data_IF_435106575802
#
_entry.id   IF_435106575802
#
_cell.length_a   1.000
_cell.length_b   1.000
_cell.length_c   1.000
_cell.angle_alpha   90.00
_cell.angle_beta   90.00
_cell.angle_gamma   90.00
#
_symmetry.space_group_name_H-M   'P 1'
#
loop_
_entity.id
_entity.type
_entity.pdbx_description
1 polymer ?
#
# COMPACT_ATOMS: atom_id res chain seq x y z
N UNK A 1 9.08 5.57 18.77
CA UNK A 1 7.63 4.99 18.04
C UNK A 1 7.01 5.77 17.91
N UNK A 2 6.49 6.60 16.35
CA UNK A 2 5.98 7.57 16.06
C UNK A 2 4.41 7.37 16.92
N UNK A 3 3.53 8.78 16.91
CA UNK A 3 2.18 8.84 17.45
C UNK A 3 1.35 8.06 15.95
N UNK A 4 0.24 6.69 16.27
CA UNK A 4 -0.12 6.52 15.46
C UNK A 4 -1.62 7.00 15.77
N UNK A 5 -1.77 8.08 15.29
CA UNK A 5 -3.05 8.98 15.56
C UNK A 5 -4.15 8.96 13.98
N UNK A 6 -5.26 9.79 13.77
CA UNK A 6 -6.30 10.13 13.30
C UNK A 6 -4.85 11.36 11.72
N UNK A 7 -4.52 12.40 12.52
CA UNK A 7 -3.51 13.30 11.70
C UNK A 7 -2.11 12.23 10.62
N UNK A 8 -1.93 11.69 11.76
CA UNK A 8 -0.67 10.86 10.87
C UNK A 8 -1.02 9.27 10.18
N UNK A 9 -2.13 8.78 10.67
CA UNK A 9 -2.78 7.87 9.29
C UNK A 9 -4.04 8.04 8.29
N UNK A 10 -4.87 8.72 9.05
CA UNK A 10 -5.98 8.85 7.85
C UNK A 10 -5.56 10.19 6.67
N UNK A 11 -5.58 9.20 5.52
CA UNK A 11 -5.36 10.19 3.97
C UNK A 11 -5.32 9.51 2.80
N UNK A 12 -4.03 9.65 2.25
CA UNK A 12 -3.79 8.37 0.74
C UNK A 12 -2.30 7.84 2.03
N UNK A 13 -2.22 6.55 1.24
CA UNK A 13 -1.10 5.62 1.62
C UNK A 13 -0.75 5.04 0.05
N UNK A 14 0.60 4.70 0.02
CA UNK A 14 1.13 4.02 -0.95
C UNK A 14 1.80 2.76 -0.95
N UNK A 15 1.28 1.76 -1.42
CA UNK A 15 2.25 0.47 -1.81
C UNK A 15 3.44 0.96 -2.75
N UNK A 16 4.31 1.05 -2.20
CA UNK A 16 5.56 1.00 -3.36
C UNK A 16 6.00 0.48 -4.00
N UNK A 17 6.45 0.80 -5.24
CA UNK A 17 7.57 -0.48 -6.28
C UNK A 17 9.08 -0.16 -5.84
N UNK A 18 9.71 -1.42 -6.01
CA UNK A 18 11.17 -1.55 -5.24
C UNK A 18 12.34 -0.81 -6.70
N UNK A 19 12.48 -0.20 -6.31
CA UNK A 19 13.73 0.04 -7.50
C UNK A 19 14.66 -0.63 -7.13
N UNK A 20 15.08 -1.79 -8.51
CA UNK A 20 16.14 -2.30 -8.75
C UNK A 20 17.31 -1.34 -9.59
N UNK A 21 18.56 -1.64 -9.92
CA UNK A 21 19.86 -1.33 -10.80
C UNK A 21 19.24 -2.20 -12.24
N UNK A 22 20.59 -2.32 -12.90
CA UNK A 22 20.67 -2.82 -14.10
C UNK A 22 20.79 -4.50 -13.64
N UNK A 23 21.78 -4.59 -12.76
CA UNK A 23 21.96 -5.97 -12.19
C UNK A 23 21.02 -7.40 -11.13
N UNK A 24 19.72 -6.09 -11.02
CA UNK A 24 18.61 -6.49 -9.97
C UNK A 24 18.61 -6.24 -8.58
N UNK A 25 19.54 -5.80 -8.07
CA UNK A 25 20.41 -5.13 -6.68
C UNK A 25 19.42 -3.90 -6.30
N UNK A 26 19.12 -4.02 -5.30
CA UNK A 26 18.61 -2.25 -4.52
C UNK A 26 19.47 -1.41 -5.00
N UNK A 27 18.46 -0.25 -5.80
CA UNK A 27 18.46 1.09 -6.12
C UNK A 27 18.55 2.01 -5.03
N UNK A 28 19.95 2.31 -4.19
CA UNK A 28 19.60 3.22 -3.39
C UNK A 28 19.37 4.22 -3.64
N UNK A 29 19.97 5.22 -4.06
CA UNK A 29 19.68 6.62 -4.88
C UNK A 29 18.48 6.90 -5.29
N UNK A 30 17.82 5.20 -5.89
CA UNK A 30 16.67 5.94 -6.05
C UNK A 30 15.05 5.61 -5.24
N UNK A 31 15.61 4.68 -4.41
CA UNK A 31 14.99 4.81 -3.25
C UNK A 31 14.88 5.95 -2.30
N UNK A 32 16.27 6.71 -2.39
CA UNK A 32 15.84 7.97 -1.81
C UNK A 32 15.03 9.21 -2.63
N UNK A 33 15.05 8.99 -3.76
CA UNK A 33 14.22 9.91 -4.72
C UNK A 33 12.79 9.32 -4.75
N UNK A 34 12.35 8.19 -4.37
CA UNK A 34 11.46 8.04 -4.09
C UNK A 34 10.35 8.26 -2.62
N UNK A 35 10.81 7.93 -1.65
CA UNK A 35 10.92 8.71 -0.70
C UNK A 35 10.63 10.11 -0.78
N UNK A 36 11.55 10.72 -1.10
CA UNK A 36 11.55 12.26 -1.01
C UNK A 36 9.97 12.56 -2.47
N UNK A 37 9.69 11.72 -3.50
CA UNK A 37 8.61 12.07 -4.12
C UNK A 37 7.32 11.94 -3.56
N UNK A 38 7.19 11.11 -2.54
CA UNK A 38 6.01 10.19 -1.44
C UNK A 38 5.82 11.34 -1.18
N UNK A 39 6.79 11.93 -0.21
CA UNK A 39 6.71 13.21 0.43
C UNK A 39 6.03 14.51 0.02
N UNK A 40 6.59 14.72 -1.35
CA UNK A 40 5.91 15.64 -2.09
C UNK A 40 4.29 15.74 -2.23
N UNK A 41 4.19 14.32 -3.06
CA UNK A 41 2.77 13.86 -3.17
C UNK A 41 1.95 14.00 -1.86
N UNK A 42 2.21 14.24 -0.09
CA UNK A 42 1.49 14.62 0.77
C UNK A 42 1.35 12.86 1.14
N UNK A 43 1.91 11.92 1.06
CA UNK A 43 1.57 10.22 1.26
C UNK A 43 1.71 10.33 2.86
N UNK A 44 0.97 9.42 3.91
CA UNK A 44 0.63 9.59 5.23
C UNK A 44 1.46 8.36 5.64
N UNK A 45 1.47 7.51 5.09
CA UNK A 45 2.24 6.19 4.77
C UNK A 45 2.67 5.56 3.53
N UNK A 46 3.73 4.65 4.09
CA UNK A 46 4.29 3.49 2.92
C UNK A 46 3.90 2.24 3.12
N UNK A 47 3.48 1.43 1.93
CA UNK A 47 3.57 0.00 2.37
C UNK A 47 4.61 -0.54 2.05
N UNK A 48 6.00 -0.92 2.27
CA UNK A 48 6.89 -1.73 1.90
C UNK A 48 7.00 -3.57 1.42
N UNK A 49 7.51 -3.70 0.33
CA UNK A 49 7.33 -4.82 -0.21
C UNK A 49 6.20 -6.02 -0.26
N UNK A 50 5.68 -5.33 -0.75
CA UNK A 50 3.89 -5.81 -1.05
C UNK A 50 4.05 -6.62 -2.13
N UNK A 51 3.18 -6.82 -2.95
CA UNK A 51 2.70 -7.52 -4.32
C UNK A 51 3.18 -6.58 -5.25
N UNK A 52 3.05 -5.29 -4.95
CA UNK A 52 3.16 -3.87 -5.86
C UNK A 52 4.77 -3.34 -5.55
N UNK A 53 5.33 -4.12 -4.72
CA UNK A 53 6.64 -3.69 -3.91
C UNK A 53 7.84 -4.98 -4.08
N UNK A 54 7.02 -6.27 -5.25
CA UNK A 54 7.74 -7.46 -5.30
C UNK A 54 8.40 -8.26 -4.18
N UNK A 55 7.83 -8.18 -2.61
CA UNK A 55 8.28 -8.66 -1.72
C UNK A 55 8.31 -10.25 -1.65
N UNK A 56 7.25 -10.43 -2.51
CA UNK A 56 7.24 -12.26 -2.32
C UNK A 56 8.89 -12.44 -3.19
N UNK A 57 9.37 -11.81 -4.41
CA UNK A 57 10.64 -12.06 -5.19
C UNK A 57 11.92 -12.08 -4.57
N UNK A 58 12.15 -10.89 -3.49
CA UNK A 58 12.79 -10.55 -2.82
C UNK A 58 13.49 -11.62 -1.55
N UNK A 59 14.62 -11.72 -1.91
CA UNK A 59 15.82 -12.39 -0.48
C UNK A 59 15.40 -11.66 0.46
N UNK A 60 15.14 -12.28 2.13
CA UNK A 60 15.21 -11.21 3.12
C UNK A 60 16.46 -10.56 3.23
N UNK A 61 17.72 -10.66 2.60
CA UNK A 61 18.31 -9.52 2.98
C UNK A 61 18.21 -8.19 2.00
N UNK A 62 17.41 -8.65 0.88
CA UNK A 62 17.08 -7.59 0.41
C UNK A 62 15.79 -6.46 0.67
N UNK A 63 14.97 -7.23 1.49
CA UNK A 63 14.15 -6.59 2.28
C UNK A 63 14.05 -6.12 3.05
N UNK A 64 15.22 -6.50 3.77
CA UNK A 64 16.35 -5.69 5.42
C UNK A 64 16.78 -4.39 4.78
N UNK A 65 17.49 -4.24 3.06
CA UNK A 65 18.05 -3.65 3.25
C UNK A 65 17.25 -2.20 2.66
N UNK A 66 16.22 -2.90 1.84
CA UNK A 66 14.86 -1.87 1.72
C UNK A 66 14.87 -0.88 2.74
N UNK A 67 14.69 -1.64 3.91
CA UNK A 67 13.49 -1.17 4.76
C UNK A 67 14.94 -0.25 5.72
N UNK A 68 15.88 -0.28 5.45
CA UNK A 68 17.12 0.33 6.36
C UNK A 68 17.07 1.65 5.04
N UNK A 69 17.12 1.38 4.15
CA UNK A 69 16.96 2.28 3.06
C UNK A 69 16.14 3.49 3.29
N UNK A 70 14.57 2.61 3.08
CA UNK A 70 13.96 3.69 3.54
C UNK A 70 13.28 4.71 4.64
N UNK A 71 13.98 3.84 5.80
CA UNK A 71 13.75 3.97 7.19
C UNK A 71 14.85 5.64 7.08
N UNK A 72 16.44 5.34 6.53
CA UNK A 72 17.18 6.57 6.59
C UNK A 72 16.74 7.51 6.10
N UNK A 73 15.79 6.86 4.75
CA UNK A 73 15.45 8.28 3.67
C UNK A 73 14.09 9.07 4.30
N UNK A 74 13.08 8.27 4.48
CA UNK A 74 12.19 8.61 5.56
C UNK A 74 12.22 10.36 6.59
N UNK A 75 13.40 9.89 7.48
CA UNK A 75 13.68 11.05 8.47
C UNK A 75 12.04 11.32 9.19
N UNK A 76 11.41 10.17 9.82
CA UNK A 76 10.34 10.46 10.12
C UNK A 76 8.96 11.10 9.44
N UNK A 77 9.30 11.48 8.52
CA UNK A 77 7.61 12.13 8.05
C UNK A 77 6.68 11.49 7.39
N UNK A 78 7.11 10.08 7.22
CA UNK A 78 5.63 9.32 6.79
C UNK A 78 5.79 7.72 7.31
N UNK A 79 4.71 7.49 8.05
CA UNK A 79 4.51 6.62 8.69
C UNK A 79 5.18 5.62 7.62
N UNK A 80 6.08 4.07 8.55
CA UNK A 80 6.45 3.30 7.49
C UNK A 80 5.43 1.82 7.76
N UNK A 81 5.08 0.63 7.07
CA UNK A 81 4.89 -0.57 6.91
C UNK A 81 5.55 -0.98 6.00
N UNK A 82 5.51 -2.72 6.61
CA UNK A 82 6.27 -3.73 5.90
C UNK A 82 5.49 -4.89 5.91
N UNK A 83 4.87 -5.78 4.30
CA UNK A 83 4.28 -6.57 4.35
C UNK A 83 5.25 -7.97 4.80
N UNK A 84 4.87 -8.42 5.89
CA UNK A 84 5.40 -9.99 6.28
C UNK A 84 5.15 -10.80 5.09
N UNK A 85 5.79 -11.94 4.82
CA UNK A 85 5.48 -12.91 3.92
C UNK A 85 4.94 -14.01 4.59
N UNK A 86 3.95 -14.63 4.07
CA UNK A 86 3.37 -16.32 4.48
C UNK A 86 4.36 -17.08 4.76
N UNK A 87 4.74 -17.33 6.10
CA UNK A 87 5.59 -18.10 6.20
C UNK A 87 5.00 -18.75 8.07
N UNK A 88 5.12 -19.82 8.12
CA UNK A 88 5.63 -20.30 9.71
C UNK A 88 5.48 -19.26 11.26
N UNK A 89 4.43 -19.15 11.69
CA UNK A 89 4.44 -18.44 12.77
C UNK A 89 5.51 -17.65 13.48
N UNK A 90 6.63 -18.69 13.51
CA UNK A 90 7.90 -18.29 14.48
C UNK A 90 8.59 -17.90 13.34
N UNK A 91 8.76 -17.89 11.59
CA UNK A 91 9.52 -16.98 10.89
C UNK A 91 8.70 -15.59 10.28
N UNK A 92 7.55 -15.43 10.88
CA UNK A 92 6.66 -13.85 10.75
C UNK A 92 7.07 -13.16 11.67
N UNK A 93 7.36 -14.14 12.91
CA UNK A 93 7.37 -13.00 14.47
C UNK A 93 9.04 -12.48 14.36
N UNK A 94 9.73 -13.34 13.78
CA UNK A 94 11.45 -13.03 13.69
C UNK A 94 11.58 -12.14 12.50
N UNK A 95 10.96 -11.80 11.28
CA UNK A 95 10.97 -11.36 10.32
C UNK A 95 10.06 -9.92 11.22
N UNK A 96 9.27 -9.73 11.61
CA UNK A 96 8.57 -8.31 12.33
C UNK A 96 9.69 -8.68 13.22
N UNK A 97 10.36 -9.01 13.64
CA UNK A 97 11.58 -8.12 14.83
C UNK A 97 12.60 -7.44 13.95
N UNK A 98 13.06 -8.39 13.28
CA UNK A 98 14.01 -7.22 11.99
C UNK A 98 13.50 -6.35 11.61
N UNK A 99 12.31 -5.80 11.15
CA UNK A 99 11.76 -5.12 10.42
C UNK A 99 11.75 -4.02 11.83
N UNK A 100 11.24 -4.50 12.99
CA UNK A 100 11.39 -3.56 14.54
C UNK A 100 12.37 -2.84 14.37
N UNK A 101 13.79 -3.56 14.33
CA UNK A 101 15.60 -3.64 14.60
C UNK A 101 15.88 -2.57 13.41
N UNK A 102 15.09 -2.23 12.25
CA UNK A 102 15.35 -1.68 10.80
C UNK A 102 14.90 -0.20 11.49
N UNK A 103 13.69 -0.04 12.32
CA UNK A 103 12.87 1.18 12.41
C UNK A 103 11.62 1.26 11.61
N UNK A 104 10.98 0.17 11.33
CA UNK A 104 9.90 0.02 10.78
C UNK A 104 8.49 0.30 11.68
N UNK A 105 7.61 0.95 11.28
CA UNK A 105 6.40 1.64 12.52
C UNK A 105 5.65 0.53 12.48
N UNK A 106 5.01 -0.54 11.79
CA UNK A 106 4.05 -1.15 11.81
C UNK A 106 4.33 -2.46 10.91
N UNK A 107 3.93 -3.69 10.98
CA UNK A 107 3.80 -4.59 10.25
C UNK A 107 2.71 -5.08 10.09
N UNK A 108 2.65 -5.10 8.44
CA UNK A 108 1.51 -5.70 7.81
C UNK A 108 1.33 -6.94 7.65
N UNK A 109 0.37 -7.71 7.97
CA UNK A 109 0.06 -9.29 7.47
C UNK A 109 -1.05 -9.07 6.64
N UNK A 110 -1.05 -9.92 5.39
CA UNK A 110 -2.08 -10.11 4.39
C UNK A 110 -3.19 -11.34 5.12
N UNK A 111 -4.22 -10.95 4.78
CA UNK A 111 -5.19 -12.07 5.30
C UNK A 111 -6.58 -12.85 4.20
N UNK A 112 -6.02 -14.06 4.49
CA UNK A 112 -5.55 -14.86 4.20
C UNK A 112 -5.10 -14.76 2.73
N UNK A 113 -3.85 -14.92 2.56
CA UNK A 113 -3.27 -15.42 1.26
C UNK A 113 -2.94 -16.77 1.11
N UNK A 114 -3.47 -17.61 1.36
CA UNK A 114 -3.53 -19.36 1.05
C UNK A 114 -3.75 -19.96 -0.41
N UNK A 115 -3.25 -20.42 -0.90
CA UNK A 115 -3.76 -21.17 -1.97
C UNK A 115 -4.72 -22.80 -1.34
N UNK A 116 -4.39 -22.79 -0.22
CA UNK A 116 -4.73 -23.96 0.49
C UNK A 116 -6.09 -23.73 1.53
N UNK A 117 -6.99 -24.85 1.46
CA UNK A 117 -7.95 -24.54 2.20
C UNK A 117 -7.33 -24.78 3.71
N UNK A 118 -6.78 -24.23 4.66
CA UNK A 118 -6.65 -24.27 5.81
C UNK A 118 -8.20 -24.56 6.83
N UNK A 119 -7.95 -24.83 7.84
CA UNK A 119 -9.05 -24.51 8.75
C UNK A 119 -9.12 -23.14 9.90
N UNK A 120 -10.58 -22.94 9.67
CA UNK A 120 -10.13 -21.49 10.60
C UNK A 120 -10.08 -21.64 11.80
N UNK A 121 -10.02 -22.74 12.78
CA UNK A 121 -9.12 -22.54 14.03
C UNK A 121 -7.91 -22.72 14.04
N UNK A 122 -7.34 -22.67 12.94
CA UNK A 122 -5.35 -23.03 12.50
C UNK A 122 -5.27 -21.56 12.69
N UNK A 123 -5.98 -21.00 11.48
CA UNK A 123 -5.49 -19.47 11.14
C UNK A 123 -6.38 -18.39 12.31
N UNK A 124 -7.14 -18.96 13.36
CA UNK A 124 -7.37 -17.85 14.49
C UNK A 124 -6.29 -17.98 14.88
N UNK A 125 -5.57 -19.09 15.56
CA UNK A 125 -4.60 -19.86 16.20
C UNK A 125 -3.15 -18.49 15.96
N UNK A 126 -3.41 -19.07 14.62
CA UNK A 126 -2.09 -18.19 13.91
C UNK A 126 -2.16 -16.44 14.02
N UNK A 127 -3.14 -16.50 13.68
CA UNK A 127 -3.27 -14.36 13.61
C UNK A 127 -3.18 -14.08 15.12
N UNK A 128 -3.99 -14.91 16.03
CA UNK A 128 -3.87 -14.40 17.66
C UNK A 128 -2.12 -14.45 18.49
N UNK A 129 -1.69 -15.59 17.36
CA UNK A 129 -0.37 -15.76 17.99
C UNK A 129 0.79 -15.01 18.24
N UNK A 130 0.27 -14.51 16.77
CA UNK A 130 1.44 -13.07 16.31
C UNK A 130 0.96 -11.73 16.52
N UNK A 131 -0.05 -11.58 16.92
CA UNK A 131 -0.88 -10.29 17.33
C UNK A 131 0.16 -10.30 18.79
N UNK A 132 -0.10 -10.76 19.88
CA UNK A 132 -0.15 -11.27 20.77
C UNK A 132 1.35 -11.30 20.84
N UNK A 133 2.28 -11.51 20.26
CA UNK A 133 3.42 -11.66 20.76
C UNK A 133 4.40 -10.98 19.82
N UNK A 134 3.65 -9.93 18.50
CA UNK A 134 4.60 -8.77 17.82
C UNK A 134 4.98 -7.86 18.61
N UNK A 135 6.27 -7.47 18.79
CA UNK A 135 6.80 -6.20 19.58
C UNK A 135 6.05 -4.74 18.48
N UNK A 136 5.52 -5.04 16.72
CA UNK A 136 4.78 -4.14 16.60
C UNK A 136 3.62 -4.16 16.59
N UNK A 137 2.63 -2.82 16.40
CA UNK A 137 1.58 -2.41 16.25
C UNK A 137 1.43 -3.40 14.51
N UNK A 138 -0.01 -4.16 14.54
CA UNK A 138 -0.28 -4.46 13.09
C UNK A 138 -1.15 -3.80 12.30
N UNK A 139 -1.21 -4.15 10.64
CA UNK A 139 -2.04 -3.45 9.95
C UNK A 139 -2.70 -5.30 9.33
N UNK A 140 -3.40 -4.85 9.44
CA UNK A 140 -4.41 -6.09 8.48
C UNK A 140 -4.67 -5.37 6.97
N UNK A 141 -4.23 -6.44 5.98
CA UNK A 141 -4.39 -6.37 4.52
C UNK A 141 -5.44 -7.41 3.91
N UNK A 142 -6.74 -7.11 3.81
CA UNK A 142 -7.79 -8.18 3.67
C UNK A 142 -8.11 -7.95 2.32
N UNK A 143 -7.01 -9.21 1.80
CA UNK A 143 -7.07 -9.34 0.05
C UNK A 143 -7.97 -10.74 -0.53
N UNK A 144 -8.48 -11.12 0.39
CA UNK A 144 -9.10 -12.18 0.17
C UNK A 144 -11.06 -12.34 0.31
N UNK A 145 -11.73 -12.24 -0.92
CA UNK A 145 -13.30 -12.19 -0.87
C UNK A 145 -13.68 -13.61 -0.14
N UNK A 146 -12.91 -14.45 0.08
CA UNK A 146 -13.47 -15.41 0.40
C UNK A 146 -13.24 -15.77 1.59
N UNK A 147 -12.45 -14.88 2.84
CA UNK A 147 -11.93 -14.50 3.88
C UNK A 147 -13.42 -14.87 4.96
N UNK A 148 -13.06 -15.67 5.44
CA UNK A 148 -14.25 -16.00 6.68
C UNK A 148 -14.32 -15.10 7.54
N UNK A 149 -15.27 -14.25 7.18
CA UNK A 149 -15.85 -12.69 8.30
C UNK A 149 -15.85 -12.70 9.51
N UNK A 150 -16.08 -14.17 10.16
CA UNK A 150 -17.03 -14.23 11.30
C UNK A 150 -15.04 -13.64 12.16
N UNK A 151 -14.62 -14.82 11.73
CA UNK A 151 -12.93 -14.85 11.75
C UNK A 151 -12.14 -13.41 12.00
N UNK A 152 -12.54 -12.79 10.62
CA UNK A 152 -11.80 -11.58 10.21
C UNK A 152 -11.96 -10.38 11.18
N UNK A 153 -13.19 -10.54 11.64
CA UNK A 153 -13.93 -9.62 13.23
C UNK A 153 -13.18 -9.87 14.13
N UNK A 154 -13.40 -11.15 14.65
CA UNK A 154 -12.41 -11.46 15.54
C UNK A 154 -10.53 -10.80 15.85
N UNK A 155 -10.46 -11.19 14.74
CA UNK A 155 -8.93 -10.51 14.97
C UNK A 155 -9.03 -9.37 15.13
N UNK A 156 -9.59 -8.53 13.59
CA UNK A 156 -9.25 -7.26 14.08
C UNK A 156 -10.06 -6.49 15.38
N UNK A 157 -10.76 -7.07 16.53
CA UNK A 157 -10.73 -6.81 17.34
C UNK A 157 -9.50 -6.92 18.76
N UNK A 158 -8.46 -7.38 18.08
CA UNK A 158 -7.47 -7.49 18.87
C UNK A 158 -6.50 -6.15 19.07
N UNK A 159 -6.57 -5.80 19.88
CA UNK A 159 -5.86 -4.25 21.02
C UNK A 159 -5.00 -4.32 19.68
N UNK A 160 -3.64 -4.26 19.24
CA UNK A 160 -2.52 -4.78 18.81
C UNK A 160 -2.66 -4.18 16.98
N UNK A 161 -3.86 -4.58 16.74
CA UNK A 161 -4.53 -4.52 14.99
C UNK A 161 -4.97 -2.93 15.43
N UNK A 162 -4.32 -1.97 14.13
CA UNK A 162 -4.48 -0.66 14.45
C UNK A 162 -5.06 -0.56 13.24
N UNK A 163 -4.98 -0.82 12.07
CA UNK A 163 -5.15 -0.70 10.89
C UNK A 163 -5.50 -1.79 10.02
N UNK A 164 -6.56 -1.39 9.45
CA UNK A 164 -6.96 -2.39 8.04
C UNK A 164 -7.11 -1.82 6.81
N UNK A 165 -6.46 -2.34 6.24
CA UNK A 165 -6.95 -2.09 4.58
C UNK A 165 -7.88 -3.22 3.65
N UNK A 166 -8.84 -2.66 3.30
CA UNK A 166 -9.78 -3.18 2.82
C UNK A 166 -9.68 -3.06 1.61
N UNK A 167 -9.42 -4.33 0.60
CA UNK A 167 -9.13 -4.45 -0.83
C UNK A 167 -10.45 -4.96 -1.27
N UNK A 168 -11.09 -5.72 -0.95
CA UNK A 168 -12.69 -5.97 -1.43
C UNK A 168 -13.39 -4.83 -1.85
N UNK A 169 -14.11 -5.22 -3.03
CA UNK A 169 -15.20 -4.29 -2.97
C UNK A 169 -16.29 -4.40 -2.92
N UNK A 170 -16.57 -5.56 -1.89
CA UNK A 170 -17.52 -5.94 -0.98
C UNK A 170 -18.67 -5.07 0.02
N UNK A 171 -19.67 -4.75 -0.68
CA UNK A 171 -20.75 -3.75 0.13
C UNK A 171 -20.41 -4.23 1.66
N UNK A 172 -20.90 -5.47 1.54
CA UNK A 172 -21.61 -6.10 2.83
C UNK A 172 -20.72 -6.02 3.65
N UNK A 173 -19.30 -6.69 3.19
CA UNK A 173 -17.62 -6.94 4.04
C UNK A 173 -17.48 -5.34 4.58
N UNK A 174 -17.42 -4.08 3.86
CA UNK A 174 -17.13 -2.91 4.33
C UNK A 174 -17.94 -2.64 5.28
N UNK A 175 -19.51 -2.93 5.33
CA UNK A 175 -20.29 -2.55 6.37
C UNK A 175 -19.87 -3.06 7.53
N UNK A 176 -19.51 -4.04 7.54
CA UNK A 176 -18.93 -4.84 8.92
C UNK A 176 -17.92 -4.40 9.14
N UNK A 177 -16.73 -4.23 8.54
CA UNK A 177 -15.06 -3.71 8.71
C UNK A 177 -15.59 -1.99 9.62
N UNK A 178 -15.94 -1.44 8.81
CA UNK A 178 -16.30 0.00 9.79
C UNK A 178 -17.30 -0.15 10.77
N UNK A 179 -18.34 -0.90 10.95
CA UNK A 179 -19.20 -0.81 11.72
C UNK A 179 -17.91 -1.52 12.98
N UNK A 180 -17.59 -2.68 13.34
CA UNK A 180 -16.61 -3.11 13.88
C UNK A 180 -15.51 -2.11 14.44
N UNK A 181 -15.00 -1.25 13.54
CA UNK A 181 -14.18 -0.14 13.54
C UNK A 181 -15.13 0.91 14.35
N UNK A 182 -16.06 1.44 14.19
CA UNK A 182 -16.69 2.26 15.25
C UNK A 182 -16.84 1.71 16.54
N UNK A 183 -17.00 0.82 16.86
CA UNK A 183 -17.64 -0.37 18.05
C UNK A 183 -16.42 -0.31 19.03
N UNK A 184 -15.66 -0.17 18.55
CA UNK A 184 -13.99 -0.39 19.17
C UNK A 184 -13.58 0.38 20.43
N UNK A 185 -13.05 0.43 21.68
CA UNK A 185 -12.47 1.56 22.61
C UNK A 185 -11.39 1.51 22.15
N UNK A 186 -10.53 1.19 21.44
CA UNK A 186 -9.33 1.35 20.87
C UNK A 186 -9.79 1.66 19.86
N UNK A 187 -9.07 2.91 19.16
CA UNK A 187 -9.11 3.23 17.63
C UNK A 187 -8.66 2.21 16.49
N UNK A 188 -9.61 1.60 15.98
CA UNK A 188 -9.05 0.79 14.48
C UNK A 188 -9.22 2.40 13.29
N UNK A 189 -7.92 1.83 12.83
CA UNK A 189 -8.17 2.88 11.27
C UNK A 189 -8.42 2.26 10.36
N UNK A 190 -9.45 2.62 9.02
CA UNK A 190 -9.29 1.82 7.99
C UNK A 190 -9.06 2.42 6.68
N UNK A 191 -8.29 1.94 5.56
CA UNK A 191 -8.33 2.25 4.15
C UNK A 191 -8.84 1.71 3.54
N UNK A 192 -9.44 2.31 2.11
CA UNK A 192 -9.79 1.26 1.19
C UNK A 192 -8.42 1.19 0.31
N UNK A 193 -8.68 -0.06 -0.70
CA UNK A 193 -7.50 -0.41 -1.79
C UNK A 193 -8.30 -0.33 -3.29
N UNK A 194 -9.09 0.86 -3.66
CA UNK A 194 -9.74 0.89 -4.79
C UNK A 194 -9.24 2.20 -5.72
N UNK A 195 -8.23 1.24 -6.58
CA UNK A 195 -7.66 2.56 -7.46
C UNK A 195 -8.67 3.67 -7.99
N UNK A 196 -9.85 3.07 -8.66
CA UNK A 196 -10.83 3.30 -9.43
C UNK A 196 -11.74 3.72 -8.51
N UNK A 197 -11.50 4.28 -7.80
CA UNK A 197 -12.95 4.80 -6.97
C UNK A 197 -12.24 5.47 -5.56
N UNK A 198 -12.16 6.56 -5.18
CA UNK A 198 -11.51 7.40 -3.84
C UNK A 198 -12.75 8.04 -3.77
N UNK A 199 -13.93 7.94 -4.06
CA UNK A 199 -14.56 9.07 -3.35
C UNK A 199 -16.09 7.83 -2.59
N UNK A 200 -15.83 6.65 -2.72
CA UNK A 200 -16.93 6.21 -1.93
C UNK A 200 -16.37 5.50 -1.10
N UNK A 201 -15.07 5.36 -0.41
CA UNK A 201 -14.37 5.01 0.71
C UNK A 201 -14.49 6.06 1.38
N UNK A 202 -14.51 6.98 1.31
CA UNK A 202 -14.59 8.87 2.15
C UNK A 202 -16.38 8.68 2.55
N UNK A 203 -16.92 8.64 1.51
CA UNK A 203 -18.70 8.50 1.77
C UNK A 203 -19.15 7.61 2.55
N UNK A 204 -18.30 6.64 2.36
CA UNK A 204 -18.26 5.28 3.57
C UNK A 204 -18.04 5.00 5.16
N UNK A 205 -17.23 6.81 5.19
CA UNK A 205 -16.69 7.01 6.42
C UNK A 205 -15.21 6.14 6.54
N UNK A 206 -14.51 5.55 5.77
CA UNK A 206 -13.19 4.96 6.03
C UNK A 206 -11.83 6.42 6.02
N UNK A 207 -11.12 5.81 6.79
CA UNK A 207 -9.92 7.36 7.34
C UNK A 207 -9.24 7.54 6.15
N UNK A 208 -8.85 6.58 4.97
CA UNK A 208 -7.97 7.20 3.52
C UNK A 208 -8.17 5.68 3.08
N UNK A 209 -7.42 6.15 2.19
CA UNK A 209 -7.13 4.74 0.70
C UNK A 209 -5.46 4.69 0.91
N UNK A 210 -5.33 3.21 0.43
CA UNK A 210 -3.58 2.38 0.27
C UNK A 210 -3.97 2.28 -1.16
N UNK A 211 -3.45 2.67 -2.16
CA UNK A 211 -2.91 2.48 -3.61
C UNK A 211 -1.90 1.98 -3.55
N UNK A 212 -1.83 1.14 -4.50
CA UNK A 212 -0.51 0.85 -5.17
C UNK A 212 -0.05 1.65 -6.35
N UNK A 213 -1.06 2.93 -6.85
CA UNK A 213 -0.54 3.30 -7.84
C UNK A 213 -0.05 5.13 -7.03
N UNK A 214 -0.52 5.16 -6.04
CA UNK A 214 -0.20 6.35 -5.20
C UNK A 214 1.31 6.93 -5.61
N UNK A 215 2.10 6.25 -5.69
CA UNK A 215 3.74 6.47 -6.20
C UNK A 215 3.68 7.39 -7.42
N UNK A 216 2.64 7.20 -7.99
CA UNK A 216 2.44 8.83 -9.19
C UNK A 216 1.23 9.35 -8.92
N UNK A 217 0.17 8.32 -8.86
CA UNK A 217 -1.15 9.59 -8.32
C UNK A 217 -1.61 9.82 -7.28
N UNK A 218 -1.00 9.72 -5.85
CA UNK A 218 -0.73 10.18 -4.56
C UNK A 218 -1.56 12.16 -4.79
N UNK A 219 -1.21 12.65 -5.29
CA UNK A 219 -1.60 13.87 -5.60
C UNK A 219 -3.24 14.46 -5.57
N UNK A 220 -3.07 13.78 -6.56
CA UNK A 220 -4.88 13.54 -7.54
C UNK A 220 -5.75 12.57 -6.48
N UNK A 221 -5.38 11.41 -6.09
CA UNK A 221 -6.01 11.09 -4.60
C UNK A 221 -6.19 11.68 -3.33
N UNK A 222 -5.04 12.48 -3.22
CA UNK A 222 -5.17 13.18 -2.04
C UNK A 222 -6.14 14.53 -2.54
N UNK A 223 -6.43 15.18 -2.92
CA UNK A 223 -7.48 15.87 -4.08
C UNK A 223 -8.81 15.70 -3.68
N UNK A 224 -8.81 13.97 -4.19
CA UNK A 224 -10.46 13.42 -4.68
C UNK A 224 -10.93 13.22 -3.23
N UNK A 225 -10.07 12.95 -2.37
CA UNK A 225 -10.31 13.01 -0.41
C UNK A 225 -10.74 13.72 -0.32
N UNK A 226 -9.98 14.90 -0.37
CA UNK A 226 -10.46 16.51 -0.33
C UNK A 226 -11.33 16.85 -0.33
N UNK A 227 -11.90 17.10 -1.55
CA UNK A 227 -13.07 17.78 -2.34
C UNK A 227 -14.16 16.53 -2.09
N UNK A 228 -14.26 15.65 -1.67
CA UNK A 228 -15.01 14.63 -1.41
C UNK A 228 -15.51 14.87 0.07
N UNK A 229 -14.60 15.28 0.96
CA UNK A 229 -14.99 15.93 2.42
C UNK A 229 -15.47 17.42 2.37
N UNK A 230 -15.29 17.99 1.71
CA UNK A 230 -15.82 19.64 1.18
C UNK A 230 -16.89 19.06 0.81
N UNK A 231 -17.55 18.37 0.12
CA UNK A 231 -18.90 18.21 -0.31
C UNK A 231 -19.42 18.62 -1.87
N UNK A 232 -17.90 18.86 -2.18
CA UNK A 232 -17.59 18.93 -3.57
C UNK A 232 -17.42 17.73 -4.71
N UNK A 233 -18.86 17.22 -4.75
CA UNK A 233 -18.54 15.54 -5.39
C UNK A 233 -18.04 15.44 -6.67
N UNK A 234 -19.05 16.97 -7.65
CA UNK A 234 -18.73 16.91 -9.05
C UNK A 234 -17.21 16.82 -9.33
N UNK A 235 -16.76 18.30 -8.76
CA UNK A 235 -15.27 18.07 -9.20
C UNK A 235 -14.48 16.84 -8.61
N UNK A 236 -14.93 16.41 -7.45
CA UNK A 236 -14.18 14.80 -7.24
C UNK A 236 -14.27 14.03 -8.17
N UNK A 237 -15.53 13.59 -8.63
CA UNK A 237 -15.62 12.97 -9.88
C UNK A 237 -14.48 13.30 -11.22
N UNK A 238 -14.57 14.31 -11.64
CA UNK A 238 -13.85 15.00 -12.96
C UNK A 238 -12.66 14.29 -12.03
N UNK A 239 -11.70 14.53 -11.06
CA UNK A 239 -10.63 14.30 -10.93
C UNK A 239 -10.58 12.59 -11.22
N UNK A 240 -11.56 12.54 -10.64
CA UNK A 240 -11.18 10.69 -10.28
C UNK A 240 -11.02 9.96 -12.03
N UNK A 241 -12.30 10.60 -12.89
CA UNK A 241 -12.32 10.39 -14.15
C UNK A 241 -10.80 10.19 -14.73
N UNK A 242 -9.94 11.34 -15.01
CA UNK A 242 -9.67 11.93 -14.81
C UNK A 242 -7.97 10.73 -14.43
N UNK A 243 -7.47 11.06 -13.06
CA UNK A 243 -6.80 9.92 -13.03
C UNK A 243 -6.92 8.36 -13.50
N UNK A 244 -8.38 7.77 -13.50
CA UNK A 244 -8.71 6.45 -14.18
C UNK A 244 -8.14 6.98 -15.61
N UNK A 245 -7.92 7.83 -16.38
CA UNK A 245 -7.78 7.82 -17.83
C UNK A 245 -5.90 7.22 -17.72
N UNK A 246 -4.89 8.16 -16.73
CA UNK A 246 -4.26 8.17 -16.92
C UNK A 246 -3.57 6.65 -16.24
N UNK A 247 -4.57 5.94 -15.50
CA UNK A 247 -4.03 4.50 -15.06
C UNK A 247 -4.78 3.59 -15.83
N UNK A 248 -5.41 3.83 -16.94
CA UNK A 248 -5.44 2.72 -18.15
C UNK A 248 -4.31 2.98 -19.15
N UNK A 249 -3.68 4.21 -19.34
CA UNK A 249 -2.55 4.72 -20.29
C UNK A 249 -1.84 3.82 -19.47
N UNK A 250 -1.48 3.75 -18.57
CA UNK A 250 0.07 3.76 -17.51
C UNK A 250 -0.33 2.19 -17.86
N UNK A 251 -1.14 1.43 -17.03
CA UNK A 251 -1.39 -0.01 -16.51
C UNK A 251 -1.99 -1.12 -17.62
N UNK A 252 -2.45 0.10 -18.85
CA UNK A 252 -3.65 -1.38 -19.46
C UNK A 252 -5.14 -1.14 -18.70
N UNK A 253 -5.82 -1.69 -19.59
CA UNK A 253 -7.43 -1.76 -19.29
C UNK A 253 -7.75 -2.63 -18.26
N UNK A 254 -7.09 -3.76 -17.91
CA UNK A 254 -7.10 -4.75 -17.36
C UNK A 254 -6.40 -4.97 -16.29
N UNK A 255 -5.22 -3.61 -16.18
CA UNK A 255 -4.00 -3.35 -15.62
C UNK A 255 -3.12 -4.63 -15.72
N UNK A 256 -3.11 -4.95 -16.75
CA UNK A 256 -1.94 -6.15 -17.36
C UNK A 256 -0.39 -6.02 -17.55
N UNK A 257 0.06 -4.47 -17.51
CA UNK A 257 0.97 -3.69 -16.95
C UNK A 257 1.18 -3.63 -16.30
N UNK A 258 0.81 -4.01 -14.50
CA UNK A 258 0.30 -3.14 -13.25
C UNK A 258 1.78 -3.20 -12.82
N UNK A 259 2.83 -3.81 -12.93
CA UNK A 259 4.22 -3.48 -12.10
C UNK A 259 5.01 -2.73 -13.07
N UNK A 260 5.27 -3.42 -14.44
CA UNK A 260 6.52 -2.60 -15.37
C UNK A 260 5.53 -1.29 -15.56
N UNK A 261 4.59 -0.88 -15.83
CA UNK A 261 3.86 0.70 -16.05
C UNK A 261 4.43 1.31 -15.14
N UNK A 262 4.10 0.90 -13.95
CA UNK A 262 4.24 1.89 -12.77
C UNK A 262 5.97 2.19 -12.72
N UNK A 263 7.08 1.37 -13.21
CA UNK A 263 8.28 1.29 -12.66
C UNK A 263 8.54 2.34 -14.11
N UNK A 264 7.59 2.25 -15.07
CA UNK A 264 8.17 3.03 -16.23
C UNK A 264 7.75 4.40 -16.15
N UNK A 265 6.78 4.64 -15.56
CA UNK A 265 6.39 5.91 -14.99
C UNK A 265 6.99 6.85 -14.17
N UNK A 266 7.79 5.75 -13.17
CA UNK A 266 8.99 6.07 -12.22
C UNK A 266 10.38 6.54 -12.61
N UNK A 267 10.48 6.08 -14.11
CA UNK A 267 11.60 6.02 -14.94
C UNK A 267 11.60 7.69 -15.43
N UNK A 268 10.50 7.54 -16.30
CA UNK A 268 9.94 8.74 -17.03
C UNK A 268 9.91 10.49 -15.87
N UNK A 269 9.83 10.02 -15.02
CA UNK A 269 9.59 11.05 -13.57
C UNK A 269 10.94 11.44 -13.29
N UNK A 270 12.12 10.68 -13.62
CA UNK A 270 13.11 10.55 -13.28
C UNK A 270 13.72 9.79 -11.76
N UNK A 271 12.72 9.85 -10.91
CA UNK A 271 12.67 8.91 -9.79
C UNK A 271 13.76 7.63 -9.72
N UNK A 272 13.15 6.53 -10.30
CA UNK A 272 14.00 5.36 -10.86
C UNK A 272 14.81 5.46 -11.83
N UNK A 273 16.32 4.58 -12.23
CA UNK A 273 17.02 4.62 -13.04
C UNK A 273 16.53 4.03 -13.97
N UNK A 274 15.50 2.49 -13.72
CA UNK A 274 15.46 1.35 -14.80
C UNK A 274 13.78 0.82 -14.49
N UNK A 275 13.21 0.38 -15.41
CA UNK A 275 11.73 -0.32 -15.33
C UNK A 275 11.85 -1.89 -14.95
N UNK A 276 13.46 -2.39 -14.47
CA UNK A 276 13.73 -3.31 -14.29
C UNK A 276 12.99 -4.31 -12.50
N UNK A 277 12.16 -5.26 -12.77
CA UNK A 277 11.57 -5.70 -11.82
C UNK A 277 11.78 -7.39 -11.74
N UNK A 278 11.55 -7.99 -10.61
CA UNK A 278 11.99 -9.83 -10.52
C UNK A 278 11.33 -10.07 -10.91
N UNK A 279 10.03 -10.19 -11.56
CA UNK A 279 8.69 -10.92 -12.18
C UNK A 279 9.25 -10.78 -13.87
N UNK A 280 10.60 -10.16 -14.16
CA UNK A 280 10.38 -9.66 -15.87
C UNK A 280 9.17 -9.53 -16.70
N UNK A 281 8.27 -8.87 -15.98
CA UNK A 281 7.46 -7.83 -16.75
C UNK A 281 7.41 -6.58 -17.52
N UNK A 282 7.18 -6.93 -18.84
CA UNK A 282 7.64 -5.73 -19.84
C UNK A 282 6.65 -5.52 -20.48
N UNK A 283 6.54 -3.98 -20.95
CA UNK A 283 5.85 -3.26 -21.73
C UNK A 283 6.09 -2.83 -23.55
N UNK A 284 5.35 -2.74 -24.01
CA UNK A 284 5.23 -2.35 -25.69
C UNK A 284 5.98 -1.15 -25.27
N UNK A 285 6.93 -0.98 -26.88
CA UNK A 285 7.98 0.29 -27.22
C UNK A 285 6.66 1.71 -27.41
N UNK A 286 5.30 1.45 -27.79
CA UNK A 286 4.00 1.89 -27.62
C UNK A 286 4.01 2.50 -26.35
N UNK A 287 3.42 1.49 -25.53
CA UNK A 287 3.29 2.39 -24.23
C UNK A 287 4.38 3.09 -23.23
N UNK A 288 5.37 3.00 -23.66
CA UNK A 288 6.63 3.32 -22.95
C UNK A 288 6.38 4.99 -23.94
N UNK A 289 6.15 4.79 -25.18
CA UNK A 289 5.98 6.66 -25.84
C UNK A 289 4.44 7.12 -25.12
N UNK A 290 3.47 6.78 -24.98
CA UNK A 290 2.38 7.06 -24.24
C UNK A 290 2.92 7.12 -22.97
N UNK A 291 3.48 6.67 -22.14
CA UNK A 291 3.54 7.07 -20.78
C UNK A 291 4.68 8.83 -20.70
N UNK A 292 5.38 8.72 -21.82
CA UNK A 292 6.49 9.89 -21.81
C UNK A 292 5.45 10.79 -22.37
N UNK A 293 4.41 10.59 -23.18
CA UNK A 293 3.76 12.08 -23.22
C UNK A 293 2.94 12.65 -22.54
N UNK A 294 2.26 11.72 -21.49
CA UNK A 294 1.66 11.42 -20.23
C UNK A 294 2.41 12.30 -19.27
N UNK A 295 3.82 11.87 -19.11
CA UNK A 295 4.94 12.34 -18.10
C UNK A 295 5.03 14.05 -18.36
N UNK A 296 4.81 14.36 -19.57
CA UNK A 296 5.47 15.70 -20.33
C UNK A 296 4.46 16.64 -20.03
N UNK A 297 2.97 16.01 -20.45
CA UNK A 297 1.60 16.56 -20.46
C UNK A 297 1.27 16.88 -18.64
N UNK A 298 1.38 16.32 -17.86
CA UNK A 298 0.90 16.36 -16.48
C UNK A 298 2.01 16.38 -15.79
N UNK A 299 2.83 17.27 -15.65
CA UNK A 299 3.88 16.53 -14.70
C UNK A 299 3.77 17.67 -13.59
N UNK A 300 3.26 18.48 -13.70
CA UNK A 300 2.55 19.25 -12.18
C UNK A 300 1.59 18.64 -11.51
N UNK A 301 0.86 17.42 -11.92
CA UNK A 301 0.03 16.65 -11.09
C UNK A 301 1.24 15.40 -10.57
N UNK A 302 1.96 15.18 -11.30
CA UNK A 302 2.34 13.83 -11.37
C UNK A 302 4.04 14.28 -10.32
N UNK A 303 4.51 15.52 -10.28
CA UNK A 303 5.55 15.95 -9.35
C UNK A 303 5.12 17.54 -8.85
N UNK A 304 3.91 17.45 -8.30
CA UNK A 304 3.60 18.74 -7.34
C UNK A 304 4.77 19.40 -6.35
#
# INVERSE_FOLDING_TARGET
>A
MKSLNRENIAGVWSAVPTPFTEEMELDSEAVSRLVEHQVRLGIKGLLLASLNGEGSAMSDFMRIELAKEVVKNNRDRMLLSMLIQDNPAKLMLDDIKRIEDCGIDIAAIAFPFTPVKIKPEYLKRLYFKLIKKSPLPIALYHVNRASPIPLFVEIILQPKVILVANCTNDPHKTAIILNTAKGRENKLFTLNSNEANCISPVKFGYDGVLLNTACFTGFMAAGILRLTKEGRTEDAVEVQSYMNSILIDVLGMDFEYFLAGQKQILVELGIFNTAKNLLDEQISSERIARIKEIVKEEKELLLP
#
